data_IF_893706249206
#
_entry.id   IF_893706249206
#
_cell.length_a   1.000
_cell.length_b   1.000
_cell.length_c   1.000
_cell.angle_alpha   90.00
_cell.angle_beta   90.00
_cell.angle_gamma   90.00
#
_symmetry.space_group_name_H-M   'P 1'
#
loop_
_entity.id
_entity.type
_entity.pdbx_description
1 polymer ?
#
# COMPACT_ATOMS: atom_id res chain seq x y z
N UNK A 1 0.73 -30.30 14.78
CA UNK A 1 1.81 -29.51 13.55
C UNK A 1 2.16 -28.52 14.88
N UNK A 2 3.68 -28.24 14.50
CA UNK A 2 4.87 -27.65 15.38
C UNK A 2 3.78 -26.27 15.10
N UNK A 3 3.39 -25.44 16.14
CA UNK A 3 2.90 -24.18 15.66
C UNK A 3 4.20 -23.31 15.79
N UNK A 4 4.77 -23.23 14.97
CA UNK A 4 5.58 -22.21 14.12
C UNK A 4 5.11 -20.25 14.26
N UNK A 5 5.75 -19.86 14.96
CA UNK A 5 5.84 -18.27 14.64
C UNK A 5 5.90 -17.95 12.87
N UNK A 6 5.19 -17.16 12.34
CA UNK A 6 5.43 -16.80 10.80
C UNK A 6 6.45 -15.17 11.02
N UNK A 7 7.68 -16.10 10.37
CA UNK A 7 8.54 -14.72 10.42
C UNK A 7 8.70 -14.23 9.20
N UNK A 8 8.41 -15.21 7.70
CA UNK A 8 9.28 -14.80 6.30
C UNK A 8 7.43 -13.72 5.84
N UNK A 9 7.26 -12.96 4.79
CA UNK A 9 6.61 -12.94 4.16
C UNK A 9 6.75 -12.42 2.97
N UNK A 10 5.95 -12.79 1.71
CA UNK A 10 6.95 -13.11 0.42
C UNK A 10 5.32 -12.20 -0.20
N UNK A 11 5.84 -11.04 -0.46
CA UNK A 11 4.77 -10.25 -1.82
C UNK A 11 4.57 -10.70 -3.01
N UNK A 12 3.91 -11.73 -4.15
CA UNK A 12 4.06 -11.39 -5.24
C UNK A 12 3.60 -10.57 -5.81
N UNK A 13 3.81 -9.51 -6.67
CA UNK A 13 3.36 -8.60 -7.24
C UNK A 13 3.74 -7.08 -6.32
N UNK A 14 3.76 -6.10 -7.24
CA UNK A 14 3.90 -4.96 -6.69
C UNK A 14 2.64 -4.16 -7.12
N UNK A 15 2.42 -2.94 -8.00
CA UNK A 15 1.39 -1.84 -7.94
C UNK A 15 0.94 -1.70 -6.44
N UNK A 16 -0.73 -1.38 -6.98
CA UNK A 16 -0.85 -0.58 -5.77
C UNK A 16 -1.07 -1.78 -4.40
N UNK A 17 -1.92 -2.87 -4.72
CA UNK A 17 -1.85 -3.85 -3.59
C UNK A 17 -0.61 -4.43 -3.31
N UNK A 18 0.24 -4.44 -3.73
CA UNK A 18 1.66 -5.08 -3.05
C UNK A 18 2.13 -3.98 -2.39
N UNK A 19 2.44 -2.58 -3.11
CA UNK A 19 2.85 -1.73 -1.96
C UNK A 19 2.09 -1.56 -0.28
N UNK A 20 0.60 -1.15 -0.91
CA UNK A 20 0.22 -0.96 0.18
C UNK A 20 0.19 -1.92 1.22
N UNK A 21 0.52 -3.58 0.76
CA UNK A 21 0.14 -4.78 1.73
C UNK A 21 1.57 -4.16 2.34
N UNK A 22 2.87 -4.04 1.61
CA UNK A 22 4.41 -4.07 1.69
C UNK A 22 4.40 -2.74 3.19
N UNK A 23 3.63 -2.06 3.06
CA UNK A 23 3.92 -0.58 4.00
C UNK A 23 2.99 -0.49 4.90
N UNK A 24 1.71 -1.42 4.91
CA UNK A 24 1.12 -1.78 6.10
C UNK A 24 1.84 -2.73 6.96
N UNK A 25 2.17 -3.78 6.35
CA UNK A 25 2.61 -4.70 7.13
C UNK A 25 4.14 -4.23 8.04
N UNK A 26 5.04 -3.32 7.05
CA UNK A 26 6.24 -3.25 7.82
C UNK A 26 5.55 -2.26 9.20
N UNK A 27 4.68 -0.84 8.71
CA UNK A 27 4.36 -0.26 9.75
C UNK A 27 4.09 -0.73 11.16
N UNK A 28 3.08 -1.89 10.88
CA UNK A 28 2.68 -2.60 12.13
C UNK A 28 3.17 -3.45 12.70
N UNK A 29 3.92 -4.33 11.75
CA UNK A 29 4.60 -6.06 12.15
C UNK A 29 5.85 -5.97 11.95
N UNK A 30 6.41 -5.16 11.42
CA UNK A 30 7.71 -5.31 10.15
C UNK A 30 8.48 -5.78 11.27
N UNK A 31 8.83 -5.26 12.58
CA UNK A 31 9.74 -5.30 13.69
C UNK A 31 10.11 -7.30 14.24
N UNK A 32 9.07 -7.89 13.60
CA UNK A 32 9.10 -9.06 13.74
C UNK A 32 9.03 -9.78 12.35
N UNK A 33 9.38 -9.73 11.69
CA UNK A 33 8.83 -9.98 10.11
C UNK A 33 10.23 -9.12 9.32
N UNK A 34 10.69 -11.01 7.95
CA UNK A 34 11.33 -10.38 6.89
C UNK A 34 10.17 -10.37 6.14
N UNK A 35 9.89 -9.28 5.72
CA UNK A 35 9.27 -8.79 4.47
C UNK A 35 10.26 -8.61 2.93
N UNK A 36 9.52 -9.37 2.00
CA UNK A 36 10.39 -8.71 0.54
C UNK A 36 9.12 -8.73 -0.43
N UNK A 37 9.23 -8.35 -1.19
CA UNK A 37 8.14 -7.55 -2.36
C UNK A 37 9.10 -8.47 -3.38
N UNK A 38 8.23 -9.27 -4.70
CA UNK A 38 8.63 -9.34 -6.05
C UNK A 38 8.12 -8.72 -6.95
N UNK A 39 8.45 -7.65 -7.20
CA UNK A 39 7.21 -6.96 -8.81
C UNK A 39 8.16 -7.14 -9.98
N UNK A 40 7.51 -7.40 -10.97
CA UNK A 40 8.11 -7.32 -12.86
C UNK A 40 7.93 -5.71 -12.55
N UNK A 41 9.37 -5.95 -13.75
CA UNK A 41 9.32 -4.26 -14.67
C UNK A 41 8.62 -4.81 -16.05
N UNK A 42 8.07 -5.76 -16.56
CA UNK A 42 7.77 -5.94 -18.03
C UNK A 42 6.26 -5.96 -18.21
N UNK A 43 5.55 -5.39 -17.05
CA UNK A 43 4.18 -4.84 -17.15
C UNK A 43 3.89 -3.42 -15.98
N UNK A 44 4.22 -2.43 -17.00
CA UNK A 44 3.94 -0.78 -16.47
C UNK A 44 2.38 -0.85 -16.42
N UNK A 45 2.00 -0.03 -15.23
CA UNK A 45 0.02 0.32 -15.26
C UNK A 45 -0.22 1.54 -16.05
N UNK A 46 -0.83 0.93 -17.06
CA UNK A 46 -1.54 2.53 -17.51
C UNK A 46 -2.58 3.39 -16.68
N UNK A 47 -1.95 4.75 -16.65
CA UNK A 47 -2.14 5.90 -15.67
C UNK A 47 -3.90 6.16 -16.30
N UNK A 48 -4.73 5.39 -15.77
CA UNK A 48 -6.33 6.13 -16.24
C UNK A 48 -6.90 6.59 -15.02
N UNK A 49 -6.45 7.06 -13.93
CA UNK A 49 -7.20 7.38 -13.08
C UNK A 49 -7.56 6.83 -11.89
N UNK A 50 -7.44 6.94 -10.66
CA UNK A 50 -8.15 5.68 -9.70
C UNK A 50 -8.44 7.01 -8.55
N UNK A 51 -9.81 6.58 -8.80
CA UNK A 51 -10.71 7.04 -7.05
C UNK A 51 -10.78 6.29 -6.27
N UNK A 52 -10.75 6.63 -5.03
CA UNK A 52 -10.55 6.06 -3.61
C UNK A 52 -12.40 6.31 -3.09
N UNK A 53 -12.34 5.97 -1.45
CA UNK A 53 -13.44 6.39 -0.78
C UNK A 53 -12.33 6.79 0.70
N UNK A 54 -13.19 7.50 1.17
CA UNK A 54 -13.22 8.10 2.83
C UNK A 54 -11.85 6.95 3.50
N UNK A 55 -12.20 5.72 3.61
CA UNK A 55 -11.69 4.83 4.59
C UNK A 55 -10.13 4.95 4.31
N UNK A 56 -9.79 5.51 2.69
CA UNK A 56 -8.16 5.36 2.23
C UNK A 56 -7.27 7.07 3.42
N UNK A 57 -8.39 7.66 3.96
CA UNK A 57 -7.76 8.23 4.56
C UNK A 57 -7.00 7.64 6.19
N UNK A 58 -7.76 6.62 6.61
CA UNK A 58 -7.62 5.83 7.78
C UNK A 58 -5.52 5.06 7.26
N UNK A 59 -5.47 4.38 5.96
CA UNK A 59 -4.27 4.05 5.28
C UNK A 59 -3.63 4.83 5.64
N UNK A 60 -3.30 6.20 5.10
CA UNK A 60 -2.54 7.96 5.73
C UNK A 60 -2.23 7.85 6.92
N UNK A 61 -3.43 7.99 8.01
CA UNK A 61 -3.03 7.98 9.21
C UNK A 61 -2.28 6.79 10.20
N UNK A 62 -2.67 5.85 9.81
CA UNK A 62 -1.31 3.92 10.30
C UNK A 62 0.01 4.67 9.56
N UNK A 63 0.26 5.07 8.57
CA UNK A 63 1.34 4.97 7.05
C UNK A 63 2.02 6.37 8.24
N UNK A 64 1.30 7.31 8.89
CA UNK A 64 2.22 8.60 9.12
C UNK A 64 2.25 9.31 7.53
N UNK A 65 1.59 9.62 6.85
CA UNK A 65 1.85 10.17 5.48
C UNK A 65 1.34 11.73 5.66
N UNK A 66 1.65 12.57 5.64
CA UNK A 66 1.03 13.90 4.87
C UNK A 66 0.06 13.83 3.88
N UNK A 67 -0.94 14.26 4.21
CA UNK A 67 -2.03 14.08 2.96
C UNK A 67 -1.98 14.89 1.56
N UNK A 68 -1.41 16.33 1.80
CA UNK A 68 -1.16 17.28 1.17
C UNK A 68 0.18 17.04 0.36
N UNK A 69 0.84 16.21 0.84
CA UNK A 69 2.56 15.66 0.30
C UNK A 69 1.80 14.60 -0.61
N UNK A 70 1.17 13.53 -0.12
CA UNK A 70 0.73 12.56 -0.95
C UNK A 70 0.06 13.52 -1.76
N UNK A 71 -0.92 14.02 -2.11
CA UNK A 71 -1.74 14.66 -3.12
C UNK A 71 -1.22 15.04 -4.38
N UNK A 72 0.09 15.77 -3.52
CA UNK A 72 0.94 16.32 -4.76
C UNK A 72 1.42 15.68 -5.34
N UNK A 73 2.17 14.25 -5.13
CA UNK A 73 3.08 13.28 -5.54
C UNK A 73 2.21 12.29 -6.38
N UNK A 74 0.73 12.51 -6.12
CA UNK A 74 -0.01 11.23 -7.11
C UNK A 74 -0.52 12.14 -8.11
N UNK A 75 -0.69 13.74 -7.98
CA UNK A 75 -1.56 14.09 -8.93
C UNK A 75 -3.04 14.04 -8.47
N UNK A 76 -3.20 14.03 -7.56
CA UNK A 76 -4.40 13.50 -6.96
C UNK A 76 -5.43 15.08 -7.43
N UNK A 77 -6.79 14.66 -7.07
CA UNK A 77 -7.56 15.86 -6.71
C UNK A 77 -8.73 15.46 -6.09
N UNK A 78 -9.74 15.86 -4.92
CA UNK A 78 -10.41 15.87 -4.53
C UNK A 78 -12.33 15.42 -4.55
N UNK A 79 -12.36 14.08 -4.55
CA UNK A 79 -14.12 13.65 -4.73
C UNK A 79 -14.63 13.64 -3.52
N UNK A 80 -15.84 14.35 -3.66
CA UNK A 80 -16.82 14.54 -2.66
C UNK A 80 -17.94 13.56 -3.10
N UNK A 81 -18.01 12.56 -4.53
CA UNK A 81 -19.43 11.92 -4.31
C UNK A 81 -19.10 11.58 -5.66
N UNK A 82 -20.04 10.91 -6.46
CA UNK A 82 -20.79 10.35 -7.60
C UNK A 82 -21.97 10.63 -7.31
N UNK A 83 -22.59 11.40 -8.48
CA UNK A 83 -23.95 11.69 -9.16
C UNK A 83 -25.01 10.38 -9.68
#
# INVERSE_FOLDING_TARGET
>A
MKNQAVKNVVIVGGGTAGWMTAAALTKLIGKNLHISLVESDQIGTIGVGEATIPTFFALHQLLQINEAEFLAEVHGTIKLGIA
#
